data_IF_254355030614
#
_entry.id   IF_254355030614
#
_cell.length_a   1.000
_cell.length_b   1.000
_cell.length_c   1.000
_cell.angle_alpha   90.00
_cell.angle_beta   90.00
_cell.angle_gamma   90.00
#
_symmetry.space_group_name_H-M   'P 1'
#
loop_
_entity.id
_entity.type
_entity.pdbx_description
1 polymer ?
#
# COMPACT_ATOMS: atom_id res chain seq x y z
N UNK A 1 -27.82 13.74 2.08
CA UNK A 1 -28.24 13.73 0.34
C UNK A 1 -27.48 15.10 -0.27
N UNK A 2 -27.06 15.78 0.70
CA UNK A 2 -25.92 17.42 -0.22
C UNK A 2 -24.78 16.25 -1.11
N UNK A 3 -23.82 15.65 -0.64
CA UNK A 3 -22.71 14.81 -1.08
C UNK A 3 -23.05 14.43 -2.56
N UNK A 4 -23.82 13.83 -2.94
CA UNK A 4 -24.37 13.12 -4.65
C UNK A 4 -24.42 14.92 -5.72
N UNK A 5 -24.99 15.53 -4.68
CA UNK A 5 -25.14 16.78 -5.67
C UNK A 5 -23.31 17.72 -6.20
N UNK A 6 -22.56 17.29 -4.86
CA UNK A 6 -21.65 17.89 -4.90
C UNK A 6 -20.28 16.95 -5.85
N UNK A 7 -21.00 15.56 -5.68
CA UNK A 7 -20.16 15.16 -6.53
C UNK A 7 -20.24 14.80 -7.72
N UNK A 8 -21.53 14.52 -8.26
CA UNK A 8 -22.22 15.59 -9.64
C UNK A 8 -21.56 16.60 -10.47
N UNK A 9 -21.69 17.75 -9.77
CA UNK A 9 -21.04 18.52 -10.13
C UNK A 9 -19.60 19.14 -10.26
N UNK A 10 -18.70 18.25 -9.16
CA UNK A 10 -17.08 17.33 -9.30
C UNK A 10 -16.66 17.10 -10.55
N UNK A 11 -17.64 16.18 -11.12
CA UNK A 11 -17.10 15.08 -12.08
C UNK A 11 -17.73 15.58 -13.05
N UNK A 12 -18.39 16.49 -13.51
CA UNK A 12 -19.16 17.43 -14.57
C UNK A 12 -18.35 18.29 -14.71
N UNK A 13 -17.48 19.17 -13.65
CA UNK A 13 -16.51 20.03 -13.88
C UNK A 13 -14.90 19.47 -14.36
N UNK A 14 -14.83 17.94 -13.50
CA UNK A 14 -13.49 17.43 -13.74
C UNK A 14 -13.46 16.38 -13.82
N UNK A 15 -13.79 16.07 -14.82
CA UNK A 15 -14.30 14.39 -15.54
C UNK A 15 -13.00 13.70 -15.42
N UNK A 16 -13.46 12.33 -14.81
CA UNK A 16 -12.16 11.40 -14.70
C UNK A 16 -12.34 10.58 -16.08
N UNK A 17 -11.13 10.75 -16.14
CA UNK A 17 -10.99 9.35 -17.46
C UNK A 17 -9.71 8.53 -17.07
N UNK A 18 -10.13 7.28 -17.60
CA UNK A 18 -9.25 5.97 -17.60
C UNK A 18 -7.94 6.06 -18.46
N UNK A 19 -7.07 6.38 -17.04
CA UNK A 19 -5.52 6.63 -17.38
C UNK A 19 -5.23 5.38 -18.55
N UNK A 20 -5.81 4.15 -19.15
CA UNK A 20 -5.41 3.41 -20.49
C UNK A 20 -5.64 4.22 -21.47
N UNK A 21 -7.18 3.80 -21.75
CA UNK A 21 -8.35 4.32 -22.89
C UNK A 21 -9.16 5.82 -23.03
N UNK A 22 -8.54 6.37 -22.29
CA UNK A 22 -9.50 7.78 -21.79
C UNK A 22 -10.75 7.65 -21.59
N UNK A 23 -11.83 6.51 -21.81
CA UNK A 23 -12.91 6.49 -21.57
C UNK A 23 -13.64 7.31 -20.10
N UNK A 24 -14.66 7.82 -20.53
CA UNK A 24 -15.00 9.07 -19.16
C UNK A 24 -15.29 7.80 -17.86
N UNK A 25 -15.74 8.99 -17.14
CA UNK A 25 -15.91 8.27 -15.81
C UNK A 25 -15.64 7.35 -14.94
N UNK A 26 -14.38 7.26 -14.99
CA UNK A 26 -12.97 6.95 -13.90
C UNK A 26 -11.56 6.76 -14.36
N UNK A 27 -10.85 6.77 -13.37
CA UNK A 27 -9.36 6.28 -13.55
C UNK A 27 -9.23 5.41 -13.96
N UNK A 28 -9.69 3.64 -14.12
CA UNK A 28 -9.57 2.71 -14.98
C UNK A 28 -11.30 1.91 -14.84
N UNK A 29 -11.40 1.76 -16.38
CA UNK A 29 -12.35 1.33 -16.57
C UNK A 29 -12.48 -0.28 -16.30
N UNK A 30 -13.64 -0.79 -16.38
CA UNK A 30 -13.46 -2.47 -16.59
C UNK A 30 -12.59 -3.14 -17.36
N UNK A 31 -12.54 -2.66 -18.68
CA UNK A 31 -12.18 -3.34 -20.05
C UNK A 31 -10.37 -3.46 -19.68
N UNK A 32 -9.78 -2.30 -19.15
CA UNK A 32 -8.74 -1.85 -18.79
C UNK A 32 -8.48 -2.37 -17.64
N UNK A 33 -9.06 -2.72 -16.80
CA UNK A 33 -8.39 -3.31 -15.19
C UNK A 33 -8.50 -4.73 -15.68
N UNK A 34 -8.94 -5.58 -16.61
CA UNK A 34 -9.22 -7.11 -17.24
C UNK A 34 -7.90 -7.00 -17.69
N UNK A 35 -7.32 -6.27 -18.53
CA UNK A 35 -5.85 -6.49 -18.93
C UNK A 35 -5.04 -6.54 -17.98
N UNK A 36 -5.11 -5.61 -16.74
CA UNK A 36 -3.90 -6.48 -15.80
C UNK A 36 -3.97 -7.78 -14.95
N UNK A 37 -2.94 -8.32 -15.43
CA UNK A 37 -2.47 -9.98 -14.86
C UNK A 37 -2.37 -9.53 -13.52
N UNK A 38 -3.65 -10.16 -12.74
CA UNK A 38 -4.02 -10.11 -11.16
C UNK A 38 -3.05 -11.24 -10.38
N UNK A 39 -1.66 -11.25 -10.09
CA UNK A 39 -1.25 -12.39 -9.22
C UNK A 39 -2.28 -12.92 -8.25
N UNK A 40 -2.76 -14.12 -8.18
CA UNK A 40 -3.20 -15.11 -7.49
C UNK A 40 -2.42 -16.11 -6.55
N UNK A 41 -1.22 -15.38 -6.04
CA UNK A 41 -0.13 -15.91 -4.52
C UNK A 41 0.90 -14.83 -4.14
N UNK A 42 1.37 -15.62 -2.87
CA UNK A 42 2.39 -14.76 -2.45
C UNK A 42 3.99 -15.21 -2.69
N UNK A 43 4.93 -14.54 -1.64
CA UNK A 43 6.01 -15.14 -2.18
C UNK A 43 6.87 -14.99 -0.66
N UNK A 44 6.93 -16.19 -0.34
CA UNK A 44 7.77 -16.18 1.31
C UNK A 44 8.83 -15.23 1.26
N UNK A 45 8.75 -14.20 1.89
CA UNK A 45 9.92 -13.22 1.83
C UNK A 45 11.08 -13.80 2.68
N UNK A 46 12.00 -13.69 1.80
CA UNK A 46 13.50 -14.28 2.03
C UNK A 46 14.55 -13.09 2.88
N UNK A 47 13.57 -11.90 3.66
CA UNK A 47 13.83 -11.03 4.49
C UNK A 47 13.78 -11.65 6.04
N UNK A 48 15.10 -11.28 6.67
CA UNK A 48 14.56 -11.85 7.90
C UNK A 48 14.08 -11.48 9.03
N UNK A 49 12.93 -10.61 8.78
CA UNK A 49 12.02 -9.37 9.57
C UNK A 49 10.68 -9.42 8.76
N UNK A 50 11.02 -10.24 7.24
CA UNK A 50 9.56 -10.06 6.83
C UNK A 50 8.95 -11.44 6.99
N UNK A 51 7.90 -11.54 6.94
CA UNK A 51 7.27 -13.17 6.82
C UNK A 51 6.67 -13.58 5.93
N UNK A 52 5.83 -12.91 5.06
CA UNK A 52 5.52 -13.20 3.68
C UNK A 52 5.61 -11.45 3.14
N UNK A 53 5.15 -11.76 1.54
CA UNK A 53 5.24 -10.66 1.03
C UNK A 53 3.59 -11.19 -0.14
N UNK A 54 2.72 -10.08 -0.28
CA UNK A 54 1.51 -10.16 -1.18
C UNK A 54 1.54 -8.62 -1.87
N UNK A 55 1.67 -8.92 -2.97
CA UNK A 55 1.37 -8.01 -4.27
C UNK A 55 0.40 -8.26 -5.68
N UNK A 56 -0.31 -7.40 -5.51
CA UNK A 56 -1.41 -7.87 -7.14
C UNK A 56 -0.93 -7.49 -7.86
N UNK A 57 -0.24 -6.81 -8.48
CA UNK A 57 0.55 -7.05 -9.96
C UNK A 57 2.27 -6.24 -10.20
N UNK A 58 2.48 -6.98 -11.79
CA UNK A 58 3.84 -6.42 -11.87
C UNK A 58 3.96 -5.03 -12.24
N UNK A 59 5.32 -4.49 -11.41
CA UNK A 59 5.40 -2.95 -11.52
C UNK A 59 5.93 -2.82 -13.46
N UNK A 60 6.23 -4.09 -14.47
CA UNK A 60 6.82 -3.65 -15.21
C UNK A 60 5.52 -3.31 -16.40
N UNK A 61 4.24 -3.86 -16.19
CA UNK A 61 2.94 -3.33 -16.55
C UNK A 61 3.28 -1.72 -17.03
N UNK A 62 3.26 -1.40 -18.04
CA UNK A 62 2.67 0.28 -18.72
C UNK A 62 1.99 0.89 -17.62
N UNK A 63 0.82 0.20 -17.81
CA UNK A 63 -0.56 0.79 -16.65
C UNK A 63 -0.67 0.87 -15.54
N UNK A 64 0.37 -0.07 -15.00
CA UNK A 64 0.44 -0.04 -13.63
C UNK A 64 1.56 1.01 -13.26
N UNK A 65 2.41 1.28 -13.99
CA UNK A 65 3.24 2.61 -13.54
C UNK A 65 2.86 3.80 -14.02
N UNK A 66 1.72 3.74 -15.17
CA UNK A 66 0.97 5.24 -14.97
C UNK A 66 -0.06 5.08 -13.92
N UNK A 67 -0.83 4.12 -13.36
CA UNK A 67 -1.50 4.50 -12.13
C UNK A 67 -0.96 4.74 -10.48
N UNK A 68 0.28 4.31 -10.69
CA UNK A 68 1.37 5.03 -9.74
C UNK A 68 2.17 6.14 -9.95
N UNK A 69 2.63 6.37 -11.12
CA UNK A 69 2.80 7.87 -11.24
C UNK A 69 1.75 8.48 -11.26
N UNK A 70 0.60 8.93 -11.58
CA UNK A 70 -0.44 9.63 -11.46
C UNK A 70 -0.97 9.66 -9.69
N UNK A 71 -0.97 8.62 -8.90
CA UNK A 71 -0.89 8.53 -7.78
C UNK A 71 -0.03 9.38 -6.68
N UNK A 72 1.87 8.80 -6.94
CA UNK A 72 2.89 9.69 -6.77
C UNK A 72 2.85 10.88 -6.78
N UNK A 73 2.53 11.65 -8.12
CA UNK A 73 3.60 12.30 -8.76
C UNK A 73 2.19 13.66 -9.03
N UNK A 74 2.13 14.56 -9.23
CA UNK A 74 1.14 15.65 -10.39
C UNK A 74 0.92 15.13 -11.25
N UNK A 75 -0.57 14.75 -11.55
CA UNK A 75 -1.97 15.68 -10.17
C UNK A 75 -1.98 15.18 -9.11
N UNK A 76 -1.77 14.08 -8.15
CA UNK A 76 -1.44 13.38 -6.98
C UNK A 76 -3.11 13.13 -7.22
N UNK A 77 -3.65 12.11 -8.24
CA UNK A 77 -4.97 11.67 -7.88
C UNK A 77 -5.12 10.83 -6.68
N UNK A 78 -5.61 10.95 -5.46
CA UNK A 78 -5.98 10.50 -4.07
C UNK A 78 -6.86 8.97 -4.54
N UNK A 79 -8.22 9.84 -5.35
CA UNK A 79 -8.82 8.58 -5.39
C UNK A 79 -8.40 7.16 -5.96
N UNK A 80 -6.75 7.52 -6.53
CA UNK A 80 -6.37 5.96 -7.57
C UNK A 80 -6.23 4.94 -6.04
N UNK A 81 -6.43 5.75 -4.55
CA UNK A 81 -6.45 4.14 -3.56
C UNK A 81 -7.48 3.68 -3.72
N UNK A 82 -8.53 3.91 -3.89
CA UNK A 82 -9.97 3.13 -4.43
C UNK A 82 -9.45 2.21 -5.20
N UNK A 83 -9.06 3.02 -6.63
CA UNK A 83 -8.48 1.56 -7.98
C UNK A 83 -7.74 0.93 -7.44
N UNK A 84 -6.38 1.13 -6.46
CA UNK A 84 -5.59 0.40 -5.99
C UNK A 84 -6.08 -0.93 -5.03
N UNK A 85 -6.54 -0.31 -4.01
CA UNK A 85 -6.76 -1.17 -3.02
C UNK A 85 -8.14 -2.58 -3.62
N UNK A 86 -9.08 -1.31 -4.77
CA UNK A 86 -9.97 -3.06 -5.42
C UNK A 86 -9.12 -4.17 -6.01
N UNK A 87 -8.16 -3.53 -6.92
CA UNK A 87 -7.41 -4.23 -7.58
C UNK A 87 -6.12 -5.43 -6.61
N UNK A 88 -5.74 -4.71 -5.58
CA UNK A 88 -5.16 -5.45 -4.16
C UNK A 88 -6.40 -6.49 -3.68
N UNK A 89 -7.50 -6.52 -3.39
CA UNK A 89 -8.50 -7.22 -2.54
C UNK A 89 -8.94 -7.86 -3.62
N UNK A 90 -8.69 -8.04 -4.88
CA UNK A 90 -9.23 -9.16 -6.28
C UNK A 90 -7.96 -9.88 -6.73
N UNK A 91 -7.13 -9.43 -5.65
CA UNK A 91 -5.52 -10.66 -6.06
C UNK A 91 -6.07 -11.59 -4.53
N UNK A 92 -6.61 -11.06 -3.59
CA UNK A 92 -6.95 -11.92 -2.21
C UNK A 92 -8.21 -12.73 -2.48
N UNK A 93 -9.33 -12.58 -3.90
CA UNK A 93 -10.18 -13.19 -3.75
C UNK A 93 -9.80 -14.10 -4.67
N UNK A 94 -8.67 -14.11 -5.77
CA UNK A 94 -8.31 -15.24 -6.49
C UNK A 94 -7.33 -15.97 -5.92
N UNK A 95 -6.88 -15.75 -4.64
CA UNK A 95 -6.20 -16.80 -4.30
C UNK A 95 -6.71 -18.53 -3.09
N UNK A 96 -6.47 -19.04 -3.82
CA UNK A 96 -6.68 -20.52 -3.00
C UNK A 96 -6.39 -20.82 -1.62
N UNK A 97 -5.12 -20.58 -1.37
CA UNK A 97 -4.88 -20.07 0.19
C UNK A 97 -5.12 -19.27 0.89
N UNK A 98 -6.22 -18.62 1.31
CA UNK A 98 -6.13 -17.40 2.07
C UNK A 98 -5.45 -16.80 3.22
N UNK A 99 -4.62 -16.10 3.35
CA UNK A 99 -3.84 -15.80 4.60
C UNK A 99 -5.14 -15.88 5.64
N UNK A 100 -3.77 -15.61 7.12
CA UNK A 100 -5.00 -15.91 8.26
C UNK A 100 -5.86 -14.64 8.76
N UNK A 101 -5.35 -13.45 7.77
CA UNK A 101 -6.29 -12.00 8.30
C UNK A 101 -7.57 -11.99 6.75
N UNK A 102 -7.64 -12.97 6.17
CA UNK A 102 -8.33 -12.43 5.27
C UNK A 102 -9.71 -12.64 5.79
N UNK A 103 -11.07 -11.83 5.67
CA UNK A 103 -12.19 -12.12 5.99
C UNK A 103 -13.57 -13.29 6.04
N UNK A 104 -12.82 -14.19 5.04
CA UNK A 104 -13.83 -15.41 4.85
C UNK A 104 -12.61 -16.58 6.06
N UNK A 105 -11.77 -16.22 6.61
CA UNK A 105 -11.34 -17.31 7.58
C UNK A 105 -11.89 -16.36 9.07
N UNK A 106 -11.81 -17.62 9.93
CA UNK A 106 -12.41 -17.69 11.06
C UNK A 106 -11.70 -16.13 11.81
N UNK A 107 -12.75 -15.59 12.18
CA UNK A 107 -13.30 -14.39 13.08
C UNK A 107 -11.50 -14.13 14.35
N UNK A 108 -11.99 -15.25 15.08
CA UNK A 108 -10.63 -15.04 16.37
C UNK A 108 -9.21 -15.38 15.51
N UNK A 109 -8.89 -15.85 14.68
CA UNK A 109 -7.48 -15.59 14.08
C UNK A 109 -7.13 -13.89 13.43
N UNK A 110 -8.26 -13.09 12.79
CA UNK A 110 -8.00 -11.86 12.90
C UNK A 110 -7.70 -10.94 13.89
N UNK A 111 -8.30 -11.43 15.40
CA UNK A 111 -8.17 -10.70 16.40
C UNK A 111 -6.90 -9.27 16.41
N UNK A 112 -5.93 -10.01 15.90
CA UNK A 112 -4.68 -9.45 16.54
C UNK A 112 -3.83 -9.29 15.04
N UNK A 113 -4.08 -9.00 13.97
CA UNK A 113 -3.81 -8.27 12.87
C UNK A 113 -4.02 -6.82 12.78
N UNK A 114 -3.72 -6.01 12.26
CA UNK A 114 -3.39 -4.57 11.80
C UNK A 114 -2.82 -3.84 10.77
N UNK A 115 -3.60 -3.38 10.16
CA UNK A 115 -2.75 -2.46 9.31
C UNK A 115 -1.97 -1.46 9.69
N UNK A 116 -0.84 -1.43 9.12
CA UNK A 116 -0.06 0.06 9.65
C UNK A 116 0.80 0.43 7.65
N UNK A 117 0.82 2.04 7.79
CA UNK A 117 0.98 2.31 6.43
C UNK A 117 2.66 2.21 6.28
N UNK A 118 3.45 2.00 5.41
CA UNK A 118 4.42 3.14 5.30
C UNK A 118 4.43 4.39 5.08
N UNK A 119 5.56 4.88 6.61
CA UNK A 119 5.10 6.36 6.56
C UNK A 119 6.36 6.93 5.57
N UNK A 120 5.62 8.50 4.85
CA UNK A 120 6.32 9.09 4.13
C UNK A 120 7.35 10.41 5.21
N UNK A 121 8.50 11.31 4.43
CA UNK A 121 9.35 11.70 5.70
C UNK A 121 7.84 12.79 5.04
N UNK A 122 8.28 14.05 6.70
CA UNK A 122 6.95 15.48 6.77
C UNK A 122 7.31 15.96 5.53
N UNK A 123 8.40 16.28 4.82
CA UNK A 123 8.70 16.85 3.69
C UNK A 123 7.46 16.39 2.43
N UNK A 124 7.53 15.63 2.26
CA UNK A 124 7.07 14.38 1.37
C UNK A 124 5.58 14.57 1.44
N UNK A 125 5.43 14.08 2.83
CA UNK A 125 3.83 14.65 2.75
C UNK A 125 3.05 15.90 2.73
N UNK A 126 4.09 16.79 3.16
CA UNK A 126 3.58 18.00 3.39
C UNK A 126 3.61 18.70 1.49
N UNK A 127 4.78 18.23 0.65
CA UNK A 127 4.45 18.60 -0.76
C UNK A 127 3.09 17.50 -1.37
N UNK A 128 2.91 16.39 -1.07
CA UNK A 128 2.09 15.64 -1.92
C UNK A 128 0.94 15.95 -1.02
N UNK A 129 0.42 16.04 0.16
CA UNK A 129 -0.99 16.36 0.84
C UNK A 129 -1.02 15.10 1.37
N UNK A 130 -0.94 14.38 1.33
CA UNK A 130 -1.27 12.33 1.72
C UNK A 130 -0.50 11.65 1.42
N UNK A 131 -0.56 10.63 2.44
CA UNK A 131 0.06 9.39 2.12
C UNK A 131 -0.29 7.95 1.52
N UNK A 132 0.18 7.65 0.54
CA UNK A 132 -0.31 6.66 -0.60
C UNK A 132 -1.01 5.31 0.43
N UNK A 133 0.19 4.89 1.26
CA UNK A 133 -0.03 3.78 1.92
C UNK A 133 -1.37 3.71 3.35
N UNK A 134 -1.02 4.94 3.29
CA UNK A 134 -2.18 5.05 4.23
C UNK A 134 -3.35 5.57 3.83
N UNK A 135 -3.70 5.51 2.83
CA UNK A 135 -4.87 6.06 1.89
C UNK A 135 -5.48 4.81 1.51
N UNK A 136 -4.61 3.57 0.87
CA UNK A 136 -4.72 2.16 0.67
C UNK A 136 -4.63 1.61 1.82
N UNK A 137 -4.53 1.60 2.86
CA UNK A 137 -4.46 0.98 4.06
C UNK A 137 -5.96 1.12 4.63
N UNK A 138 -6.71 2.90 4.30
CA UNK A 138 -8.08 3.07 5.31
C UNK A 138 -8.85 1.52 4.25
N UNK A 139 -9.17 2.20 2.67
CA UNK A 139 -10.06 1.34 2.11
C UNK A 139 -9.30 -0.15 2.18
N UNK A 140 -8.62 -0.82 2.28
CA UNK A 140 -8.45 -2.13 2.54
C UNK A 140 -9.27 -2.87 4.22
N UNK A 141 -8.74 -1.31 4.81
CA UNK A 141 -9.33 -2.06 6.14
C UNK A 141 -11.19 -1.95 6.41
N UNK A 142 -11.63 -1.09 5.83
CA UNK A 142 -13.20 -1.44 5.33
C UNK A 142 -13.54 -2.82 4.80
N UNK A 143 -12.66 -3.62 3.69
CA UNK A 143 -12.71 -4.54 3.20
C UNK A 143 -12.75 -6.18 4.26
N UNK A 144 -11.35 -5.17 4.85
CA UNK A 144 -10.88 -6.82 6.12
C UNK A 144 -11.29 -6.71 7.07
N UNK A 145 -12.03 -5.50 7.64
CA UNK A 145 -12.52 -5.31 8.92
C UNK A 145 -11.52 -5.69 9.81
N UNK A 146 -10.21 -4.80 9.63
CA UNK A 146 -8.91 -4.65 10.53
C UNK A 146 -8.72 -2.91 10.89
N UNK A 147 -8.44 -3.10 11.66
CA UNK A 147 -7.76 -1.50 12.68
C UNK A 147 -6.96 -1.25 11.73
N UNK A 148 -6.56 -0.20 11.65
CA UNK A 148 -5.32 1.16 11.07
C UNK A 148 -4.84 1.50 12.09
N UNK A 149 -3.24 1.27 12.02
CA UNK A 149 -2.37 1.60 13.13
C UNK A 149 -1.56 2.85 12.34
N UNK A 150 -2.10 4.23 12.33
CA UNK A 150 -1.55 5.44 11.88
C UNK A 150 -0.77 5.63 13.32
N UNK A 151 0.46 6.74 12.45
CA UNK A 151 1.51 7.35 13.51
C UNK A 151 2.43 6.71 14.48
N UNK A 152 2.11 5.60 14.50
CA UNK A 152 3.04 4.61 15.53
C UNK A 152 4.39 4.45 14.96
N UNK A 153 4.24 3.92 13.26
CA UNK A 153 5.83 4.19 12.48
C UNK A 153 6.01 5.10 11.62
N UNK A 154 7.07 6.11 12.03
CA UNK A 154 7.15 7.37 11.74
C UNK A 154 8.61 7.35 10.73
N UNK A 155 8.75 7.94 9.95
CA UNK A 155 10.06 8.16 9.22
C UNK A 155 10.60 9.39 9.62
N UNK A 156 12.19 9.42 10.14
CA UNK A 156 12.75 10.41 10.61
C UNK A 156 13.62 10.86 10.16
N UNK A 157 14.20 10.60 8.61
CA UNK A 157 15.08 10.64 7.84
C UNK A 157 14.26 11.38 6.31
N UNK A 158 15.15 12.65 6.42
CA UNK A 158 14.68 12.62 4.59
C UNK A 158 16.20 12.38 3.04
N UNK A 159 15.64 11.21 2.67
CA UNK A 159 16.27 10.12 2.21
C UNK A 159 16.25 10.95 0.70
N UNK A 160 17.37 10.57 -0.18
CA UNK A 160 17.07 10.68 -1.39
C UNK A 160 16.02 10.21 -2.10
N UNK A 161 15.65 10.29 -3.62
CA UNK A 161 14.33 9.65 -4.13
C UNK A 161 14.90 8.09 -4.49
N UNK A 162 14.09 7.03 -4.53
CA UNK A 162 15.01 5.72 -4.66
C UNK A 162 14.96 5.77 -6.36
N UNK A 163 14.78 6.27 -6.93
CA UNK A 163 14.77 6.21 -8.43
C UNK A 163 16.09 6.32 -9.00
N UNK A 164 16.77 7.13 -8.08
CA UNK A 164 18.04 7.93 -8.50
C UNK A 164 19.05 6.95 -8.30
N UNK A 165 18.56 5.95 -7.32
CA UNK A 165 19.68 5.23 -6.31
C UNK A 165 20.22 3.66 -7.17
N UNK A 166 21.20 2.69 -7.01
CA UNK A 166 21.27 1.61 -7.20
C UNK A 166 20.80 0.89 -6.03
N UNK A 167 20.78 -0.76 -6.26
CA UNK A 167 19.93 -1.09 -4.94
C UNK A 167 20.93 -1.05 -3.68
N UNK A 168 22.28 -1.16 -3.87
CA UNK A 168 22.90 -1.08 -2.40
C UNK A 168 23.10 0.38 -1.78
N UNK A 169 22.78 1.43 -2.62
CA UNK A 169 22.59 2.74 -2.14
C UNK A 169 21.85 2.68 -1.53
N UNK A 170 20.78 1.95 -2.55
CA UNK A 170 19.41 1.95 -1.60
C UNK A 170 19.18 1.60 -0.19
N UNK A 171 19.65 0.79 -0.02
CA UNK A 171 19.47 -0.08 1.54
C UNK A 171 20.39 0.58 2.20
N UNK A 172 21.60 1.40 2.01
CA UNK A 172 22.41 2.22 2.99
C UNK A 172 21.49 3.52 3.26
N UNK A 173 20.89 4.33 2.54
CA UNK A 173 19.88 5.60 2.47
C UNK A 173 18.62 5.45 3.33
N UNK A 174 18.48 4.02 3.15
CA UNK A 174 16.97 3.72 4.55
C UNK A 174 17.54 3.80 5.29
N UNK A 175 18.90 3.15 5.80
CA UNK A 175 18.62 2.63 7.28
C UNK A 175 19.09 3.41 8.27
N UNK A 176 18.50 2.95 9.35
CA UNK A 176 17.74 4.34 10.59
C UNK A 176 16.51 5.13 10.26
N UNK A 177 16.14 5.14 9.34
CA UNK A 177 14.95 5.82 8.47
C UNK A 177 14.03 5.73 9.27
N UNK A 178 13.51 4.77 10.10
CA UNK A 178 12.24 4.64 10.33
C UNK A 178 12.30 4.54 12.39
N UNK A 179 11.27 5.07 13.29
CA UNK A 179 11.29 4.74 14.46
C UNK A 179 9.95 4.28 14.25
N UNK A 180 9.48 3.32 15.83
CA UNK A 180 8.26 3.16 16.46
C UNK A 180 8.00 3.90 17.38
N UNK A 181 7.13 4.93 17.22
CA UNK A 181 6.28 5.78 18.66
C UNK A 181 5.50 4.66 19.46
N UNK A 182 4.91 4.85 20.67
CA UNK A 182 3.66 4.06 21.62
C UNK A 182 4.26 2.39 20.73
N UNK A 183 5.06 1.91 21.09
CA UNK A 183 5.17 0.39 21.34
C UNK A 183 4.20 -0.73 21.47
N UNK A 184 3.72 -0.35 22.63
CA UNK A 184 2.21 -0.86 23.07
C UNK A 184 1.17 -0.83 22.40
N UNK A 185 1.08 0.03 21.57
CA UNK A 185 -0.21 -0.51 20.10
C UNK A 185 0.23 -1.45 19.30
N UNK A 186 1.22 -2.22 19.29
CA UNK A 186 2.04 -3.06 18.10
C UNK A 186 2.80 -4.25 19.14
N UNK A 187 2.74 -4.37 20.34
CA UNK A 187 3.36 -5.27 20.69
C UNK A 187 2.15 -6.69 20.89
N UNK A 188 3.26 -7.70 20.67
CA UNK A 188 2.31 -8.99 20.05
C UNK A 188 1.54 -8.87 19.24
N UNK A 189 1.22 -7.48 18.08
CA UNK A 189 0.25 -7.76 17.24
C UNK A 189 1.41 -8.64 16.19
N UNK A 190 0.48 -9.07 14.86
CA UNK A 190 0.62 -9.03 13.51
C UNK A 190 0.81 -7.93 12.73
N UNK A 191 0.94 -7.80 11.97
CA UNK A 191 1.50 -6.29 11.38
C UNK A 191 1.51 -6.70 9.53
N UNK A 192 0.57 -6.26 9.19
CA UNK A 192 0.46 -5.69 7.44
C UNK A 192 1.12 -4.53 7.49
N UNK A 193 2.60 -4.53 6.82
CA UNK A 193 2.63 -3.28 6.71
C UNK A 193 2.59 -3.10 5.02
N UNK A 194 1.81 -2.21 5.10
CA UNK A 194 1.03 -2.05 3.87
C UNK A 194 2.36 -0.53 2.79
N UNK A 195 2.67 -0.94 1.47
CA UNK A 195 3.23 0.28 0.76
C UNK A 195 2.70 0.29 -0.78
N UNK A 196 3.03 1.30 -1.30
CA UNK A 196 2.78 0.67 -2.68
C UNK A 196 3.21 0.40 -3.76
N UNK A 197 4.27 0.24 -3.82
CA UNK A 197 5.59 -0.63 -4.95
C UNK A 197 6.39 -1.33 -3.91
N UNK A 198 6.87 -2.43 -4.07
CA UNK A 198 8.22 -3.04 -3.97
C UNK A 198 9.22 -3.20 -4.78
N UNK A 199 10.28 -2.69 -4.77
CA UNK A 199 11.36 -3.13 -5.63
C UNK A 199 12.52 -3.77 -5.20
N UNK A 200 13.37 -2.95 -4.39
CA UNK A 200 14.78 -3.42 -3.99
C UNK A 200 14.39 -4.32 -2.69
N UNK A 201 13.27 -4.03 -2.10
CA UNK A 201 12.64 -4.32 -0.23
C UNK A 201 12.94 -3.69 0.61
N UNK A 202 14.10 -2.59 0.26
CA UNK A 202 14.79 -1.87 1.61
C UNK A 202 13.57 -1.17 2.57
N UNK A 203 13.36 -0.92 1.89
CA UNK A 203 12.11 -0.04 2.65
C UNK A 203 11.06 -0.55 3.34
N UNK A 204 10.45 -1.46 3.20
CA UNK A 204 9.99 -2.82 3.96
C UNK A 204 10.69 -3.88 5.03
N UNK A 205 11.77 -3.76 4.43
CA UNK A 205 12.83 -4.95 5.63
C UNK A 205 13.29 -3.64 6.55
N UNK A 206 13.11 -2.28 6.14
CA UNK A 206 13.92 -1.52 7.42
C UNK A 206 12.64 -1.25 8.40
N UNK A 207 11.30 -1.04 7.90
CA UNK A 207 10.32 -0.85 8.33
C UNK A 207 10.01 -2.07 9.50
N UNK A 208 10.05 -3.58 8.53
CA UNK A 208 10.10 -4.79 9.48
C UNK A 208 10.52 -4.98 10.63
N UNK A 209 12.14 -4.54 10.26
CA UNK A 209 13.23 -4.58 11.75
C UNK A 209 12.39 -3.70 12.64
N UNK A 210 12.49 -2.72 12.57
CA UNK A 210 12.07 -1.59 13.76
C UNK A 210 10.83 -2.36 14.70
N UNK A 211 9.59 -2.33 13.54
CA UNK A 211 8.52 -3.07 14.36
C UNK A 211 8.85 -4.33 14.61
N UNK A 212 9.55 -5.24 14.08
CA UNK A 212 10.23 -6.46 15.12
C UNK A 212 10.55 -6.16 16.36
N UNK A 213 11.59 -5.06 16.61
CA UNK A 213 12.55 -4.75 17.54
C UNK A 213 11.17 -4.19 18.63
N UNK A 214 10.33 -3.47 18.06
CA UNK A 214 9.54 -2.90 19.25
C UNK A 214 8.54 -4.03 19.86
N UNK A 215 8.48 -5.51 19.61
CA UNK A 215 8.03 -6.52 19.89
C UNK A 215 6.21 -6.40 19.13
N UNK A 216 6.55 -6.47 17.68
CA UNK A 216 5.70 -6.93 16.79
C UNK A 216 5.95 -8.62 16.92
N UNK A 217 4.37 -9.61 16.95
CA UNK A 217 5.07 -10.76 16.49
C UNK A 217 5.50 -11.43 15.32
N UNK A 218 4.73 -10.84 14.55
CA UNK A 218 4.64 -11.03 13.06
C UNK A 218 4.61 -10.04 11.84
N UNK A 219 5.36 -9.70 10.83
CA UNK A 219 5.00 -8.69 9.64
C UNK A 219 4.93 -9.36 8.36
N UNK A 220 3.99 -8.81 7.94
CA UNK A 220 3.89 -8.85 6.27
C UNK A 220 3.53 -7.81 5.57
N UNK A 221 4.49 -8.46 4.62
CA UNK A 221 4.32 -6.67 3.69
C UNK A 221 3.25 -6.93 2.34
N UNK A 222 2.69 -6.02 2.37
CA UNK A 222 1.20 -5.95 1.21
C UNK A 222 1.69 -5.04 0.22
N UNK A 223 1.87 -4.80 -0.73
CA UNK A 223 1.96 -3.94 -1.60
C UNK A 223 1.12 -3.93 -2.94
N UNK A 224 0.97 -2.78 -3.68
CA UNK A 224 0.04 -2.87 -4.92
C UNK A 224 0.81 -3.48 -5.83
N UNK A 225 2.21 -2.70 -6.38
CA UNK A 225 2.91 -3.54 -7.44
C UNK A 225 4.34 -3.91 -6.69
N UNK A 226 5.34 -5.15 -7.66
CA UNK A 226 6.18 -5.75 -7.59
C UNK A 226 6.79 -5.77 -8.14
N UNK A 227 8.70 -4.78 -8.92
CA UNK A 227 9.03 -5.20 -9.72
C UNK A 227 10.24 -6.62 -9.64
#
# INVERSE_FOLDING_TARGET
>A
MPSKLKEFILDLLFPKFCLNCRKEGTYLCVDCAELLEITGFHQPAHLASLADLYFAVNYQNPLVQNLIKNFKYEPFVKELSQTIASLIIKHFQLMDNRPAFHPAINVNNQANFVFIPVPLHRSRLKWRGFNQAEEICKNLAEFFQLPVINHCLIRIKKTSPQTELTGSARKENIKNAFLVKNKELIKNKNIILVDDVYTTGATLQECSRVLKQAGAQKVIGLVFARD
#
